data_IF_145108648616
#
_entry.id   IF_145108648616
#
_cell.length_a   1.000
_cell.length_b   1.000
_cell.length_c   1.000
_cell.angle_alpha   90.00
_cell.angle_beta   90.00
_cell.angle_gamma   90.00
#
_symmetry.space_group_name_H-M   'P 1'
#
loop_
_entity.id
_entity.type
_entity.pdbx_description
1 polymer ?
#
# COMPACT_ATOMS: atom_id res chain seq x y z
N UNK A 1 -54.90 -26.75 -12.09
CA UNK A 1 -54.47 -28.27 -11.91
C UNK A 1 -53.32 -28.35 -12.82
N UNK A 2 -52.23 -29.24 -12.70
CA UNK A 2 -51.38 -28.66 -12.26
C UNK A 2 -50.35 -29.35 -12.55
N UNK A 3 -49.04 -29.03 -11.91
CA UNK A 3 -47.56 -29.07 -12.31
C UNK A 3 -47.30 -30.14 -13.06
N UNK A 4 -46.65 -29.80 -14.39
CA UNK A 4 -45.36 -30.44 -15.00
C UNK A 4 -44.29 -29.65 -14.89
N UNK A 5 -43.16 -30.15 -13.57
CA UNK A 5 -42.26 -29.32 -13.61
C UNK A 5 -40.95 -29.22 -14.75
N UNK A 6 -40.00 -28.12 -15.27
CA UNK A 6 -39.21 -28.57 -16.08
C UNK A 6 -37.83 -27.97 -15.02
N UNK A 7 -36.88 -29.19 -14.87
CA UNK A 7 -35.86 -29.11 -14.12
C UNK A 7 -34.66 -29.87 -14.98
N UNK A 8 -33.53 -28.59 -14.47
CA UNK A 8 -32.34 -28.88 -15.11
C UNK A 8 -31.93 -29.40 -16.35
N UNK A 9 -31.29 -28.86 -17.10
CA UNK A 9 -29.72 -28.97 -17.36
C UNK A 9 -28.80 -27.60 -17.96
N UNK A 10 -28.27 -26.82 -16.83
CA UNK A 10 -27.28 -26.07 -16.81
C UNK A 10 -26.10 -26.45 -16.07
N UNK A 11 -25.33 -26.83 -16.18
CA UNK A 11 -23.79 -27.58 -15.67
C UNK A 11 -22.93 -27.51 -16.93
N UNK A 12 -22.39 -26.08 -17.63
CA UNK A 12 -21.78 -25.98 -18.91
C UNK A 12 -20.80 -24.88 -18.61
N UNK A 13 -20.53 -24.20 -17.45
CA UNK A 13 -19.70 -22.89 -17.33
C UNK A 13 -18.88 -23.15 -16.14
N UNK A 14 -18.32 -23.87 -15.63
CA UNK A 14 -17.38 -23.86 -14.37
C UNK A 14 -16.04 -24.98 -14.34
N UNK A 15 -15.90 -24.82 -15.17
CA UNK A 15 -14.65 -26.22 -15.50
C UNK A 15 -13.19 -25.46 -16.25
N UNK A 16 -12.84 -24.00 -16.36
CA UNK A 16 -11.64 -23.68 -16.84
C UNK A 16 -11.12 -22.92 -16.03
N UNK A 17 -11.19 -22.85 -14.74
CA UNK A 17 -10.50 -21.34 -13.95
C UNK A 17 -9.63 -22.38 -12.76
N UNK A 18 -9.03 -23.54 -12.89
CA UNK A 18 -8.56 -24.21 -11.62
C UNK A 18 -7.27 -25.20 -12.27
N UNK A 19 -6.95 -24.99 -13.98
CA UNK A 19 -6.04 -26.33 -14.55
C UNK A 19 -4.90 -24.81 -15.27
N UNK A 20 -4.51 -23.99 -14.49
CA UNK A 20 -2.91 -22.98 -14.22
C UNK A 20 -2.12 -22.76 -13.45
N UNK A 21 -1.93 -23.35 -11.99
CA UNK A 21 -1.24 -23.19 -11.24
C UNK A 21 -0.16 -23.95 -10.55
N UNK A 22 -0.25 -25.30 -11.30
CA UNK A 22 1.17 -25.79 -11.24
C UNK A 22 1.74 -26.08 -12.61
N UNK A 23 3.19 -26.43 -12.06
CA UNK A 23 4.11 -26.29 -13.71
C UNK A 23 5.26 -24.60 -13.59
N UNK A 24 5.98 -24.41 -12.84
CA UNK A 24 7.19 -24.71 -13.28
C UNK A 24 8.31 -24.87 -11.96
N UNK A 25 8.91 -25.11 -11.53
CA UNK A 25 10.30 -25.00 -10.41
C UNK A 25 11.42 -25.57 -11.08
N UNK A 26 11.75 -25.61 -12.19
CA UNK A 26 13.01 -26.09 -12.51
C UNK A 26 14.78 -25.16 -12.73
N UNK A 27 15.29 -25.78 -11.70
CA UNK A 27 16.71 -25.12 -11.16
C UNK A 27 17.23 -25.44 -13.07
N UNK A 28 18.22 -24.45 -13.09
CA UNK A 28 19.56 -24.61 -13.95
C UNK A 28 20.67 -23.26 -13.83
N UNK A 29 21.35 -24.24 -13.78
CA UNK A 29 22.73 -23.29 -13.23
C UNK A 29 23.26 -23.33 -14.46
N UNK A 30 24.39 -22.15 -14.62
CA UNK A 30 25.39 -21.91 -15.52
C UNK A 30 25.13 -20.52 -16.09
N UNK A 31 25.82 -19.53 -16.74
CA UNK A 31 27.26 -19.22 -16.97
C UNK A 31 27.97 -17.27 -17.20
N UNK A 32 28.92 -17.48 -16.19
CA UNK A 32 29.27 -16.43 -16.39
C UNK A 32 29.63 -15.30 -17.91
N UNK A 33 29.00 -14.31 -17.82
CA UNK A 33 29.52 -13.89 -19.05
C UNK A 33 30.48 -12.14 -18.57
N UNK A 34 31.47 -11.96 -18.28
CA UNK A 34 31.72 -10.07 -18.53
C UNK A 34 30.95 -9.07 -19.29
N UNK A 35 30.24 -7.96 -18.67
CA UNK A 35 29.61 -6.99 -18.74
C UNK A 35 30.51 -5.80 -18.51
N UNK A 36 31.80 -5.00 -19.48
CA UNK A 36 31.91 -4.12 -19.17
C UNK A 36 31.51 -2.79 -19.07
N UNK A 37 32.00 -2.15 -17.85
CA UNK A 37 30.83 -1.02 -17.45
C UNK A 37 31.41 -0.04 -18.21
N UNK A 38 30.18 0.63 -19.17
CA UNK A 38 30.27 2.02 -19.84
C UNK A 38 29.91 2.84 -18.41
N UNK A 39 30.82 3.41 -18.01
CA UNK A 39 30.65 4.77 -17.19
C UNK A 39 29.32 5.65 -18.35
N UNK A 40 28.14 6.09 -18.01
CA UNK A 40 27.94 7.35 -19.20
C UNK A 40 27.96 8.44 -18.12
N UNK A 41 28.52 9.38 -18.05
CA UNK A 41 28.59 10.46 -17.84
C UNK A 41 26.68 11.35 -17.65
N UNK A 42 26.28 11.50 -16.50
CA UNK A 42 25.07 12.20 -16.38
C UNK A 42 25.62 13.87 -16.72
N UNK A 43 26.00 13.95 -17.91
CA UNK A 43 25.77 15.62 -18.18
C UNK A 43 25.47 15.72 -19.58
N UNK A 44 23.77 15.84 -19.75
CA UNK A 44 23.57 16.31 -20.97
C UNK A 44 22.19 16.70 -21.19
N UNK A 45 21.78 18.06 -20.86
CA UNK A 45 20.70 18.62 -21.09
C UNK A 45 19.12 17.75 -21.28
N UNK A 46 18.26 17.90 -20.41
CA UNK A 46 17.16 17.65 -19.91
C UNK A 46 16.26 18.87 -20.40
N UNK A 47 15.90 18.58 -21.95
CA UNK A 47 14.41 19.12 -22.30
C UNK A 47 13.44 18.62 -21.81
N UNK A 48 12.56 19.28 -21.32
CA UNK A 48 11.24 18.66 -20.04
C UNK A 48 10.24 17.85 -21.25
N UNK A 49 10.12 16.84 -21.10
CA UNK A 49 9.46 15.75 -22.03
C UNK A 49 8.18 16.53 -21.55
N UNK A 50 7.03 16.71 -22.74
CA UNK A 50 6.05 16.94 -22.71
C UNK A 50 5.66 15.77 -21.51
N UNK A 51 3.93 16.33 -21.17
CA UNK A 51 2.76 15.18 -20.64
C UNK A 51 2.92 14.17 -21.22
N UNK A 52 2.23 14.03 -22.72
CA UNK A 52 1.96 13.49 -23.42
C UNK A 52 2.84 12.09 -24.15
N UNK A 53 4.39 12.46 -24.03
CA UNK A 53 5.34 11.90 -24.05
C UNK A 53 5.81 11.14 -22.68
N UNK A 54 5.79 11.65 -21.63
CA UNK A 54 5.47 10.91 -20.30
C UNK A 54 4.24 9.60 -20.46
N UNK A 55 3.63 10.24 -20.79
CA UNK A 55 1.80 9.31 -20.75
C UNK A 55 2.49 8.10 -21.55
N UNK A 56 2.91 8.33 -22.84
CA UNK A 56 3.31 7.07 -23.67
C UNK A 56 4.16 6.57 -23.63
N UNK A 57 5.23 7.10 -22.65
CA UNK A 57 6.11 6.15 -22.36
C UNK A 57 5.90 4.84 -20.90
N UNK A 58 5.21 5.79 -20.26
CA UNK A 58 4.65 4.76 -19.19
C UNK A 58 3.71 3.90 -19.68
N UNK A 59 2.40 3.92 -20.64
CA UNK A 59 1.77 3.28 -21.82
C UNK A 59 2.61 1.89 -22.07
N UNK A 60 3.99 2.80 -22.75
CA UNK A 60 4.99 1.51 -23.36
C UNK A 60 5.46 0.79 -22.26
N UNK A 61 5.99 1.10 -20.81
CA UNK A 61 6.24 0.14 -19.62
C UNK A 61 5.54 -0.82 -19.08
N UNK A 62 3.73 -0.08 -19.24
CA UNK A 62 3.07 -1.31 -18.97
C UNK A 62 2.88 -2.65 -19.70
N UNK A 63 3.00 -2.15 -21.07
CA UNK A 63 2.44 -3.27 -21.92
C UNK A 63 3.53 -4.11 -21.88
N UNK A 64 4.62 -3.50 -21.74
CA UNK A 64 6.32 -4.65 -21.44
C UNK A 64 5.89 -5.22 -20.21
N UNK A 65 5.58 -5.08 -19.23
CA UNK A 65 5.74 -5.13 -17.85
C UNK A 65 5.83 -6.63 -17.37
N UNK A 66 5.10 -7.44 -18.19
CA UNK A 66 4.69 -8.94 -18.43
C UNK A 66 5.53 -9.68 -19.11
N UNK A 67 6.66 -9.03 -19.85
CA UNK A 67 7.66 -9.80 -20.43
C UNK A 67 9.27 -9.05 -19.89
N UNK A 68 9.13 -8.06 -19.44
CA UNK A 68 9.88 -8.04 -18.67
C UNK A 68 11.09 -8.32 -17.27
N UNK A 69 12.18 -9.38 -17.62
CA UNK A 69 12.70 -10.37 -16.41
C UNK A 69 13.01 -9.11 -15.37
N UNK A 70 12.80 -7.71 -14.98
CA UNK A 70 13.28 -6.62 -13.46
C UNK A 70 11.88 -5.94 -14.06
N UNK A 71 10.95 -6.70 -13.53
CA UNK A 71 9.17 -5.37 -13.47
C UNK A 71 9.92 -4.21 -12.13
N UNK A 72 10.84 -4.64 -11.17
CA UNK A 72 11.44 -3.29 -10.32
C UNK A 72 12.06 -2.25 -10.83
N UNK A 73 13.02 -2.54 -12.01
CA UNK A 73 13.47 -1.28 -12.61
C UNK A 73 12.77 -0.95 -13.36
N UNK A 74 11.25 -1.47 -13.85
CA UNK A 74 10.34 -0.81 -15.00
C UNK A 74 9.51 0.10 -14.10
N UNK A 75 9.86 -0.74 -12.63
CA UNK A 75 8.55 0.20 -11.76
C UNK A 75 9.37 1.42 -11.58
N UNK A 76 10.70 1.76 -11.27
CA UNK A 76 11.78 2.48 -11.18
C UNK A 76 11.69 3.48 -12.23
N UNK A 77 11.68 3.10 -13.28
CA UNK A 77 11.20 4.22 -14.07
C UNK A 77 9.87 4.65 -14.86
N UNK A 78 9.28 4.38 -14.26
CA UNK A 78 8.00 4.89 -13.86
C UNK A 78 8.14 5.89 -13.00
N UNK A 79 8.87 5.49 -12.19
CA UNK A 79 8.21 6.73 -10.28
C UNK A 79 9.37 7.94 -11.21
N UNK A 80 10.85 7.59 -11.89
CA UNK A 80 11.31 9.01 -12.32
C UNK A 80 10.57 9.57 -12.97
N UNK A 81 9.72 9.17 -14.19
CA UNK A 81 8.79 9.77 -15.21
C UNK A 81 7.50 10.55 -14.50
N UNK A 82 7.17 9.90 -12.96
CA UNK A 82 6.32 10.47 -12.32
C UNK A 82 6.05 11.79 -11.59
N UNK A 83 8.29 11.92 -11.55
CA UNK A 83 8.72 12.90 -10.60
C UNK A 83 8.73 13.77 -11.58
N UNK A 84 9.31 13.50 -12.66
CA UNK A 84 9.42 14.49 -13.77
C UNK A 84 8.25 15.54 -14.05
N UNK A 85 7.16 14.67 -14.35
CA UNK A 85 5.13 14.86 -15.25
C UNK A 85 5.22 15.78 -13.41
N UNK A 86 5.09 15.57 -12.24
CA UNK A 86 5.00 16.07 -11.07
C UNK A 86 3.57 16.88 -11.13
N UNK A 87 3.84 18.07 -11.73
CA UNK A 87 3.25 19.76 -12.20
C UNK A 87 2.59 19.36 -12.94
N UNK A 88 2.55 18.50 -13.58
CA UNK A 88 1.49 18.28 -15.12
C UNK A 88 0.72 17.39 -15.28
N UNK A 89 0.85 16.31 -14.24
CA UNK A 89 0.05 14.74 -14.36
C UNK A 89 -1.03 15.68 -13.56
N UNK A 90 -1.97 15.60 -13.79
CA UNK A 90 -3.72 15.79 -12.88
C UNK A 90 -3.63 14.11 -12.46
N UNK A 91 -3.79 14.26 -11.15
CA UNK A 91 -4.28 12.81 -11.02
C UNK A 91 -6.15 12.75 -11.56
N UNK A 92 -6.13 11.69 -12.07
CA UNK A 92 -7.81 11.11 -12.17
C UNK A 92 -9.00 12.10 -11.20
N UNK A 93 -7.77 11.99 -9.66
CA UNK A 93 -8.81 12.39 -8.78
C UNK A 93 -8.03 13.39 -7.82
N UNK A 94 -8.59 14.17 -7.06
CA UNK A 94 -8.54 15.21 -7.11
C UNK A 94 -7.66 14.88 -4.98
N UNK A 95 -6.86 14.38 -5.72
CA UNK A 95 -5.94 13.80 -4.18
C UNK A 95 -5.01 14.86 -3.67
N UNK A 96 -4.78 15.59 -4.95
CA UNK A 96 -4.08 16.91 -4.26
C UNK A 96 -4.79 18.21 -2.67
N UNK A 97 -5.63 17.45 -2.67
CA UNK A 97 -6.51 17.91 -1.55
C UNK A 97 -7.04 17.02 -0.34
N UNK A 98 -6.60 15.31 -0.35
CA UNK A 98 -6.86 14.50 0.49
C UNK A 98 -5.47 14.13 1.28
N UNK A 99 -5.82 13.35 2.49
CA UNK A 99 -4.76 12.53 3.06
C UNK A 99 -4.44 11.22 1.96
N UNK A 100 -3.03 11.07 1.55
CA UNK A 100 -3.02 9.78 1.04
C UNK A 100 -2.21 8.70 2.53
N UNK A 101 -2.69 7.74 2.28
CA UNK A 101 -2.42 6.20 2.86
C UNK A 101 -2.48 5.09 2.34
N UNK A 102 -0.96 4.88 1.86
CA UNK A 102 -0.45 3.76 1.51
C UNK A 102 0.36 2.66 2.29
N UNK A 103 -0.54 1.25 1.92
CA UNK A 103 -0.26 0.29 2.89
C UNK A 103 0.42 -0.91 2.22
N UNK A 104 1.75 -1.96 2.80
CA UNK A 104 1.99 -2.99 2.14
C UNK A 104 2.19 -4.21 3.66
N UNK A 105 2.56 -5.05 3.33
CA UNK A 105 2.63 -6.15 3.71
C UNK A 105 3.41 -6.97 3.35
N UNK A 106 4.68 -7.84 3.66
CA UNK A 106 5.24 -9.12 3.71
C UNK A 106 4.97 -9.87 5.03
N UNK A 107 5.06 -11.65 4.53
CA UNK A 107 4.80 -12.47 5.95
C UNK A 107 5.76 -11.77 7.07
N UNK A 108 6.72 -11.20 7.12
CA UNK A 108 7.33 -10.47 8.28
C UNK A 108 7.62 -9.11 8.54
N UNK A 109 6.91 -8.02 8.14
CA UNK A 109 7.04 -7.27 8.10
C UNK A 109 5.72 -6.14 8.06
N UNK A 110 4.90 -4.91 8.27
CA UNK A 110 3.80 -4.26 8.05
C UNK A 110 4.42 -3.12 7.96
N UNK A 111 3.90 -2.53 7.20
CA UNK A 111 4.65 -1.18 6.25
C UNK A 111 3.68 -0.29 6.51
N UNK A 112 3.38 0.82 6.27
CA UNK A 112 2.72 2.20 5.77
C UNK A 112 3.18 3.71 5.98
N UNK A 113 2.83 4.21 4.92
CA UNK A 113 2.80 5.73 4.78
C UNK A 113 1.89 6.66 4.69
N UNK A 114 1.72 7.31 5.53
CA UNK A 114 0.69 8.79 5.58
C UNK A 114 1.08 9.66 4.65
N UNK A 115 0.63 10.57 3.47
CA UNK A 115 1.25 11.40 2.86
C UNK A 115 0.40 12.43 3.53
N UNK A 116 0.62 13.99 4.32
CA UNK A 116 -0.50 14.92 4.41
C UNK A 116 -0.20 16.10 3.25
N UNK A 117 -0.66 16.62 2.42
CA UNK A 117 -0.13 17.66 1.61
C UNK A 117 -0.56 18.70 2.28
N UNK A 118 -1.37 19.38 3.24
CA UNK A 118 -1.72 20.47 3.90
C UNK A 118 -0.75 21.36 4.70
N UNK A 119 -0.27 19.92 5.50
CA UNK A 119 1.04 20.26 6.54
C UNK A 119 2.12 20.08 5.85
N UNK A 120 2.23 19.72 4.55
CA UNK A 120 3.50 18.87 3.64
C UNK A 120 4.36 18.09 4.53
N UNK A 121 3.67 16.78 5.15
CA UNK A 121 4.47 16.04 6.27
C UNK A 121 4.26 14.65 5.98
N UNK A 122 5.24 13.80 5.84
CA UNK A 122 5.30 12.49 5.52
C UNK A 122 5.33 11.57 6.94
N UNK A 123 4.48 10.74 7.12
CA UNK A 123 4.69 10.00 8.50
C UNK A 123 4.75 8.83 8.05
N UNK A 124 5.24 7.48 8.80
CA UNK A 124 5.38 6.14 8.05
C UNK A 124 6.18 5.32 9.64
N UNK A 125 5.52 4.12 9.03
CA UNK A 125 5.96 3.01 10.27
C UNK A 125 6.36 1.78 9.36
N UNK A 126 7.17 1.11 9.77
CA UNK A 126 7.84 0.03 9.65
C UNK A 126 8.08 -0.95 10.71
N UNK A 127 7.23 -1.75 10.92
CA UNK A 127 7.11 -3.13 12.19
C UNK A 127 7.04 -4.38 11.93
N UNK A 128 8.20 -5.16 12.78
CA UNK A 128 8.18 -6.15 12.59
C UNK A 128 6.75 -7.03 12.78
N UNK A 129 6.38 -8.42 12.43
CA UNK A 129 5.23 -8.70 12.90
C UNK A 129 5.18 -8.80 14.56
N UNK A 130 6.53 -9.37 15.13
CA UNK A 130 6.68 -9.59 16.69
C UNK A 130 6.29 -8.34 16.98
N UNK A 131 6.48 -7.11 16.58
CA UNK A 131 6.28 -5.60 17.66
C UNK A 131 5.00 -5.41 17.02
N UNK A 132 3.91 -5.49 16.22
CA UNK A 132 2.99 -5.03 16.00
C UNK A 132 1.76 -5.64 17.25
N UNK A 133 1.23 -4.25 17.28
CA UNK A 133 -0.04 -4.80 18.43
C UNK A 133 -1.28 -6.12 18.71
N UNK A 134 -1.22 -6.23 17.33
CA UNK A 134 -2.31 -7.18 17.02
C UNK A 134 -2.11 -8.40 17.04
N UNK A 135 -2.37 -8.88 17.74
CA UNK A 135 -2.29 -11.05 17.64
C UNK A 135 -2.84 -11.49 15.88
N UNK A 136 -1.76 -12.30 15.45
CA UNK A 136 -2.40 -12.81 14.19
C UNK A 136 -3.09 -14.11 14.70
N UNK A 137 -4.11 -14.70 14.08
CA UNK A 137 -4.65 -16.12 14.62
C UNK A 137 -4.68 -16.86 13.33
N UNK A 138 -3.74 -16.70 11.82
CA UNK A 138 -3.97 -17.68 11.18
C UNK A 138 -2.19 -16.58 10.60
N UNK A 139 -1.14 -17.14 10.99
CA UNK A 139 0.27 -17.21 10.59
C UNK A 139 0.36 -16.95 9.14
N UNK A 140 -0.27 -18.14 8.36
CA UNK A 140 -0.40 -18.18 7.04
C UNK A 140 -1.36 -17.13 6.24
N UNK A 141 -2.39 -16.93 6.98
CA UNK A 141 -3.23 -16.27 5.86
C UNK A 141 -2.87 -14.72 5.53
N UNK A 142 -2.50 -14.34 4.32
CA UNK A 142 -2.04 -13.05 3.75
C UNK A 142 -3.43 -11.84 4.14
N UNK A 143 -4.41 -12.49 3.77
CA UNK A 143 -5.57 -11.47 4.00
C UNK A 143 -5.47 -10.56 5.69
N UNK A 144 -5.31 -11.58 6.21
CA UNK A 144 -5.42 -11.39 8.04
C UNK A 144 -4.22 -10.29 8.25
N UNK A 145 -2.90 -10.34 7.72
CA UNK A 145 -1.88 -9.92 7.63
C UNK A 145 -2.10 -8.41 7.33
N UNK A 146 -2.14 -8.29 5.72
CA UNK A 146 -2.09 -7.01 4.71
C UNK A 146 -3.48 -6.55 5.46
N UNK A 147 -4.82 -6.61 5.80
CA UNK A 147 -6.18 -6.04 6.10
C UNK A 147 -5.67 -5.81 7.66
N UNK A 148 -5.20 -6.52 8.56
CA UNK A 148 -4.50 -5.76 10.23
C UNK A 148 -3.54 -5.05 9.68
N UNK A 149 -2.78 -4.86 9.03
CA UNK A 149 -1.84 -3.71 8.62
C UNK A 149 -2.87 -2.35 7.62
N UNK A 150 -3.44 -2.63 7.88
CA UNK A 150 -4.60 -1.53 6.70
C UNK A 150 -5.49 -1.38 7.76
N UNK A 151 -5.86 -1.60 8.68
CA UNK A 151 -6.67 -1.00 9.97
C UNK A 151 -5.47 -0.42 10.47
N UNK A 152 -4.56 -1.24 10.75
CA UNK A 152 -3.65 -0.04 11.99
C UNK A 152 -3.10 1.29 11.65
N UNK A 153 -3.01 1.29 10.02
CA UNK A 153 -2.94 2.42 9.56
C UNK A 153 -3.99 3.77 9.81
N UNK A 154 -4.98 3.10 9.43
CA UNK A 154 -6.06 4.02 9.61
C UNK A 154 -6.66 4.02 11.14
N UNK A 155 -6.02 2.93 11.99
CA UNK A 155 -6.06 3.65 13.66
C UNK A 155 -5.38 4.86 14.48
N UNK A 156 -3.70 4.39 14.27
CA UNK A 156 -2.63 5.61 14.04
C UNK A 156 -2.72 6.87 13.60
N UNK A 157 -3.77 6.96 12.22
CA UNK A 157 -3.89 8.04 11.43
C UNK A 157 -5.41 9.04 11.58
N UNK A 158 -6.09 8.10 12.56
CA UNK A 158 -7.25 8.69 13.06
C UNK A 158 -7.94 10.05 13.12
N UNK A 159 -6.77 10.93 13.80
CA UNK A 159 -7.02 12.30 14.34
C UNK A 159 -6.48 13.05 13.01
N UNK A 160 -5.52 12.60 11.82
CA UNK A 160 -5.19 13.15 10.61
C UNK A 160 -6.43 12.97 9.36
N UNK A 161 -7.08 12.20 9.03
CA UNK A 161 -8.26 11.51 8.81
C UNK A 161 -9.80 12.32 8.97
N UNK A 162 -9.76 12.24 10.39
CA UNK A 162 -10.54 13.09 10.64
C UNK A 162 -11.18 14.48 10.76
N UNK A 163 -9.40 14.99 10.65
CA UNK A 163 -9.35 16.46 10.61
C UNK A 163 -9.41 17.15 9.61
N UNK A 164 -8.62 16.37 8.23
CA UNK A 164 -8.77 16.80 7.07
C UNK A 164 -10.11 16.03 6.18
N UNK A 165 -10.97 15.16 6.92
CA UNK A 165 -12.44 15.54 6.20
C UNK A 165 -11.88 14.05 4.56
N UNK A 166 -11.11 14.27 3.95
CA UNK A 166 -10.71 13.85 2.46
C UNK A 166 -9.94 12.52 2.96
N UNK A 167 -9.95 11.46 1.78
CA UNK A 167 -8.97 10.43 2.35
C UNK A 167 -9.03 9.69 1.09
N UNK A 168 -7.27 9.32 -0.01
CA UNK A 168 -7.12 8.83 -0.36
C UNK A 168 -6.67 7.32 0.61
N UNK A 169 -6.94 6.06 0.08
CA UNK A 169 -5.84 4.68 0.66
C UNK A 169 -6.05 3.51 -0.13
N UNK A 170 -4.81 3.59 -0.67
CA UNK A 170 -4.21 2.52 -1.20
C UNK A 170 -3.80 1.08 -0.46
N UNK A 171 -3.71 -0.15 -0.91
CA UNK A 171 -3.50 -1.54 -0.77
C UNK A 171 -3.15 -2.21 -2.06
N UNK A 172 -1.94 -3.00 -2.27
CA UNK A 172 -2.59 -4.38 -3.06
C UNK A 172 -3.33 -5.43 -3.26
N UNK A 173 -3.42 -5.72 -1.79
CA UNK A 173 -4.98 -6.76 -1.28
C UNK A 173 -5.91 -6.39 -1.68
N UNK A 174 -6.80 -7.20 -2.22
CA UNK A 174 -8.34 -7.39 -2.65
C UNK A 174 -8.93 -7.55 -1.83
N UNK A 175 -8.33 -8.55 -0.35
CA UNK A 175 -9.33 -8.62 0.19
C UNK A 175 -10.31 -8.19 0.58
N UNK A 176 -10.32 -6.54 0.66
CA UNK A 176 -11.90 -5.83 1.08
C UNK A 176 -12.53 -5.80 -0.14
N UNK A 177 -11.65 -5.85 -1.34
CA UNK A 177 -13.03 -6.15 -2.91
C UNK A 177 -13.65 -7.65 -2.56
N UNK A 178 -13.14 -8.70 -2.55
CA UNK A 178 -13.35 -10.02 -2.91
C UNK A 178 -14.32 -10.02 -1.11
N UNK A 179 -14.05 -9.17 -0.04
CA UNK A 179 -14.97 -10.22 1.26
C UNK A 179 -14.76 -10.96 2.34
N UNK A 180 -13.47 -11.17 2.09
CA UNK A 180 -12.49 -11.97 3.35
C UNK A 180 -13.41 -11.42 4.26
N UNK A 181 -13.10 -12.45 5.78
CA UNK A 181 -13.46 -11.84 6.99
C UNK A 181 -12.65 -11.02 7.67
N UNK A 182 -11.14 -10.72 7.47
CA UNK A 182 -10.53 -9.23 7.56
C UNK A 182 -10.76 -8.44 6.64
N UNK A 183 -10.84 -8.67 5.46
CA UNK A 183 -11.42 -7.18 4.37
C UNK A 183 -12.41 -6.44 4.80
N UNK A 184 -13.92 -7.29 5.31
CA UNK A 184 -15.11 -6.74 5.52
C UNK A 184 -14.88 -5.80 6.90
N UNK A 185 -14.36 -6.65 7.97
CA UNK A 185 -13.55 -5.86 9.03
C UNK A 185 -13.06 -4.49 8.94
N UNK A 186 -11.82 -4.57 8.08
CA UNK A 186 -11.25 -3.26 7.08
C UNK A 186 -12.02 -2.18 6.79
N UNK A 187 -12.97 -2.99 5.74
CA UNK A 187 -13.88 -1.91 4.92
C UNK A 187 -15.06 -1.54 5.87
N UNK A 188 -15.28 -1.92 7.16
CA UNK A 188 -16.43 -1.68 7.78
C UNK A 188 -16.40 -0.65 9.03
N UNK A 189 -14.71 -0.70 9.31
CA UNK A 189 -13.66 0.11 10.18
C UNK A 189 -13.63 1.59 9.26
N UNK A 190 -13.68 1.75 7.80
CA UNK A 190 -13.06 2.57 6.78
C UNK A 190 -14.53 3.45 6.88
N UNK A 191 -15.59 2.38 6.70
CA UNK A 191 -16.95 2.81 6.72
C UNK A 191 -17.41 3.84 7.72
N UNK A 192 -16.93 3.07 8.98
CA UNK A 192 -17.08 3.91 10.29
C UNK A 192 -16.70 5.39 10.30
N UNK A 193 -15.69 5.86 9.20
CA UNK A 193 -14.99 7.06 9.18
C UNK A 193 -15.84 7.93 8.42
N UNK A 194 -16.68 7.05 7.21
CA UNK A 194 -17.75 7.81 6.65
C UNK A 194 -18.77 8.51 7.32
N UNK A 195 -19.10 7.38 8.35
CA UNK A 195 -20.73 7.49 8.51
C UNK A 195 -20.66 8.10 9.60
N UNK A 196 -19.98 8.38 10.38
CA UNK A 196 -19.89 8.67 11.85
C UNK A 196 -18.86 9.99 11.98
N UNK A 197 -17.67 9.82 10.93
CA UNK A 197 -17.07 10.90 11.37
C UNK A 197 -16.98 11.60 10.19
N UNK A 198 -18.12 11.94 9.18
CA UNK A 198 -18.25 12.64 7.47
C UNK A 198 -16.80 12.50 6.84
N UNK A 199 -16.37 11.86 6.89
CA UNK A 199 -14.65 10.90 6.03
C UNK A 199 -15.39 11.09 4.78
N UNK A 200 -14.56 11.79 3.52
CA UNK A 200 -15.03 11.47 2.11
C UNK A 200 -13.73 10.76 1.61
N UNK A 201 -14.33 9.26 1.55
CA UNK A 201 -12.84 8.52 0.69
C UNK A 201 -12.99 8.77 -0.54
N UNK A 202 -11.77 9.22 -1.48
CA UNK A 202 -11.96 9.66 -2.88
C UNK A 202 -11.59 9.25 -3.66
N UNK A 203 -11.08 7.95 -3.26
CA UNK A 203 -10.31 7.02 -4.04
C UNK A 203 -11.02 5.20 -3.83
N UNK A 204 -12.55 5.31 -3.46
CA UNK A 204 -13.35 3.92 -3.17
C UNK A 204 -12.88 3.02 -3.84
N UNK A 205 -13.35 3.13 -5.03
CA UNK A 205 -13.23 2.11 -6.09
C UNK A 205 -12.14 1.40 -6.85
N UNK A 206 -11.13 2.30 -6.40
CA UNK A 206 -9.41 2.38 -6.68
C UNK A 206 -8.86 2.30 -5.59
N UNK A 207 -9.31 1.72 -4.51
CA UNK A 207 -8.27 1.39 -3.20
C UNK A 207 -7.12 0.08 -3.41
N UNK A 208 -7.39 -0.49 -3.82
CA UNK A 208 -6.62 -2.04 -4.41
C UNK A 208 -6.46 -2.00 -5.83
N UNK A 209 -5.04 -1.83 -5.69
CA UNK A 209 -4.32 -1.23 -7.30
C UNK A 209 -3.31 -2.81 -7.21
N UNK A 210 -2.95 -3.34 -8.54
CA UNK A 210 -2.11 -3.74 -9.44
C UNK A 210 -1.69 -3.81 -9.99
N UNK A 211 -0.05 -3.95 -9.88
CA UNK A 211 1.01 -3.47 -11.37
C UNK A 211 0.27 -3.48 -12.52
N UNK A 212 0.08 -4.93 -12.89
CA UNK A 212 -0.52 -5.29 -14.13
C UNK A 212 -1.97 -4.53 -14.87
N UNK A 213 -2.77 -3.99 -13.59
CA UNK A 213 -3.54 -3.11 -14.01
C UNK A 213 -3.83 -1.71 -14.54
N UNK A 214 -2.57 -1.35 -13.26
CA UNK A 214 -2.90 0.26 -13.03
C UNK A 214 -1.25 0.67 -12.61
N UNK A 215 -0.65 0.22 -13.35
CA UNK A 215 1.01 0.11 -13.48
C UNK A 215 1.78 1.86 -12.83
N UNK A 216 1.04 2.64 -13.09
CA UNK A 216 1.54 4.07 -12.77
C UNK A 216 0.54 4.66 -11.37
N UNK A 217 -0.38 4.38 -11.11
CA UNK A 217 -1.06 4.39 -9.51
C UNK A 217 -0.01 2.96 -8.69
N UNK A 218 0.16 2.51 -9.30
CA UNK A 218 1.00 1.32 -8.22
C UNK A 218 2.17 1.97 -7.54
N UNK A 219 2.85 2.50 -8.41
CA UNK A 219 4.00 2.81 -8.81
C UNK A 219 4.18 4.01 -8.23
N UNK A 220 3.08 5.03 -8.12
CA UNK A 220 2.90 6.36 -7.24
C UNK A 220 2.70 6.18 -5.97
N UNK A 221 1.82 4.95 -5.27
CA UNK A 221 0.90 4.76 -4.05
C UNK A 221 1.78 3.64 -3.20
N UNK A 222 1.39 2.30 -4.02
CA UNK A 222 2.28 0.91 -3.50
C UNK A 222 3.21 0.93 -3.52
N UNK A 223 4.05 0.90 -4.61
CA UNK A 223 5.97 0.67 -4.25
C UNK A 223 6.14 1.37 -3.33
N UNK A 224 5.75 2.74 -2.82
CA UNK A 224 6.71 3.54 -1.85
C UNK A 224 6.08 2.28 -0.64
N UNK A 225 5.18 1.64 -0.19
CA UNK A 225 4.84 0.94 0.99
C UNK A 225 5.55 -0.37 1.13
N UNK A 226 5.77 -1.16 -0.29
CA UNK A 226 6.50 -2.38 -0.47
C UNK A 226 7.29 -2.20 -0.30
N UNK A 227 8.55 -1.29 -1.08
CA UNK A 227 9.84 -0.95 -0.33
C UNK A 227 9.70 -0.15 1.13
N UNK A 228 9.08 -0.09 2.07
CA UNK A 228 9.01 0.21 3.50
C UNK A 228 9.07 -1.10 4.29
N UNK A 229 7.89 -2.40 3.75
CA UNK A 229 8.09 -3.79 4.26
C UNK A 229 8.22 -4.58 3.52
N UNK A 230 9.84 -4.11 2.63
CA UNK A 230 11.52 -4.56 2.58
C UNK A 230 12.75 -4.16 2.95
N UNK A 231 12.00 -3.13 4.18
CA UNK A 231 13.26 -2.40 4.72
C UNK A 231 14.26 -1.33 4.16
N UNK A 232 13.74 -1.04 2.63
CA UNK A 232 14.17 -0.16 1.86
C UNK A 232 13.57 1.93 1.87
N UNK A 233 14.25 2.10 3.51
CA UNK A 233 13.10 2.82 3.52
C UNK A 233 14.03 4.26 2.86
N UNK A 234 14.84 4.25 2.78
CA UNK A 234 15.76 5.45 1.72
C UNK A 234 15.13 5.25 0.49
N UNK A 235 14.48 4.59 -0.10
CA UNK A 235 14.39 4.22 -1.37
C UNK A 235 12.58 4.82 -1.52
N UNK A 236 11.77 4.59 -0.39
CA UNK A 236 10.39 4.91 -0.16
C UNK A 236 10.49 6.52 -0.33
N UNK A 237 11.34 6.90 0.98
CA UNK A 237 11.24 8.53 1.10
C UNK A 237 11.99 9.37 0.13
N UNK A 238 13.14 9.25 -0.02
CA UNK A 238 13.09 9.52 -1.85
C UNK A 238 12.06 9.99 -2.63
N UNK A 239 11.64 8.93 -3.01
CA UNK A 239 10.16 9.34 -3.64
C UNK A 239 9.53 9.53 -3.15
N UNK A 240 8.89 9.68 -2.01
CA UNK A 240 8.26 10.04 -1.50
C UNK A 240 8.04 11.99 -1.45
N UNK A 241 9.60 12.49 -0.72
CA UNK A 241 9.54 13.58 -0.63
C UNK A 241 9.65 14.34 -1.59
N UNK A 242 10.24 13.64 -3.31
CA UNK A 242 10.43 14.43 -4.42
C UNK A 242 8.92 14.31 -4.98
N UNK A 243 8.23 13.48 -4.72
CA UNK A 243 6.61 13.41 -5.49
C UNK A 243 5.69 13.91 -5.20
N UNK A 244 6.02 14.67 -3.49
CA UNK A 244 5.45 15.39 -3.23
C UNK A 244 5.59 16.61 -2.71
N UNK A 245 6.77 17.19 -2.89
CA UNK A 245 7.56 18.38 -2.65
C UNK A 245 7.44 18.80 -1.34
N UNK A 246 7.77 17.54 -0.74
CA UNK A 246 8.14 17.64 0.97
C UNK A 246 9.67 17.82 1.60
N UNK A 247 9.96 18.34 2.51
CA UNK A 247 11.49 18.30 2.66
C UNK A 247 11.16 16.93 3.82
N UNK A 248 13.10 16.54 3.84
CA UNK A 248 13.13 15.34 4.76
C UNK A 248 13.14 15.63 6.70
N UNK A 249 12.84 16.86 6.79
CA UNK A 249 12.83 17.40 7.75
C UNK A 249 11.60 17.17 8.72
N UNK A 250 10.44 17.48 7.72
CA UNK A 250 8.90 16.84 7.85
C UNK A 250 8.67 15.66 7.90
N UNK A 251 9.33 14.85 7.60
CA UNK A 251 9.51 13.14 7.79
C UNK A 251 9.66 12.71 9.09
N UNK A 252 8.44 12.39 9.64
CA UNK A 252 8.91 11.07 11.00
C UNK A 252 8.27 10.22 10.66
N UNK A 253 8.80 8.29 11.27
CA UNK A 253 8.62 7.60 11.34
C UNK A 253 9.12 6.80 12.39
N UNK A 254 8.58 5.42 12.41
CA UNK A 254 9.42 4.42 13.42
C UNK A 254 10.73 4.40 13.38
N UNK A 255 11.44 4.86 12.52
CA UNK A 255 13.34 4.32 12.24
C UNK A 255 13.38 5.79 11.30
N UNK A 256 14.67 6.18 11.90
CA UNK A 256 16.11 6.41 11.79
C UNK A 256 16.78 6.34 11.20
N UNK A 257 17.45 7.02 10.10
CA UNK A 257 18.91 6.13 9.87
C UNK A 257 20.16 6.82 10.78
N UNK A 258 20.52 5.83 10.98
CA UNK A 258 21.79 6.26 11.80
C UNK A 258 23.18 6.71 11.01
N UNK A 259 23.88 7.61 11.03
CA UNK A 259 25.12 7.87 10.60
C UNK A 259 26.61 6.50 10.73
N UNK A 260 26.73 5.92 9.81
CA UNK A 260 27.77 4.97 9.86
C UNK A 260 29.13 5.23 9.23
N UNK A 261 29.98 4.99 9.88
CA UNK A 261 31.21 4.94 8.99
C UNK A 261 31.20 4.47 7.87
N UNK A 262 31.70 4.81 6.40
CA UNK A 262 31.88 4.35 4.89
C UNK A 262 31.66 2.94 4.70
N UNK A 263 31.92 2.08 6.04
CA UNK A 263 32.32 0.96 5.51
C UNK A 263 30.92 -0.46 5.86
N UNK A 264 29.64 0.40 6.56
CA UNK A 264 28.96 -0.46 6.80
C UNK A 264 27.37 0.07 6.50
N UNK A 265 26.78 -1.80 6.15
CA UNK A 265 25.57 -1.21 6.00
C UNK A 265 24.59 -0.65 6.95
N UNK A 266 23.53 0.35 5.68
CA UNK A 266 22.66 1.79 6.68
C UNK A 266 21.89 0.60 8.16
N UNK A 267 21.91 1.35 9.21
CA UNK A 267 21.47 0.76 10.55
C UNK A 267 20.31 1.91 11.19
N UNK A 268 19.41 1.25 10.85
CA UNK A 268 18.23 1.92 11.33
C UNK A 268 18.01 1.93 12.83
N UNK A 269 17.41 2.89 13.57
CA UNK A 269 17.00 3.06 15.19
C UNK A 269 15.81 2.94 15.22
N UNK A 270 15.04 2.87 16.14
CA UNK A 270 13.97 2.67 16.68
C UNK A 270 13.66 4.43 17.23
N UNK A 271 12.75 5.47 16.55
CA UNK A 271 12.45 6.45 16.91
C UNK A 271 11.49 6.35 18.37
N UNK A 272 11.31 7.24 19.13
CA UNK A 272 10.38 7.64 19.92
C UNK A 272 8.42 7.50 19.38
N UNK A 273 8.67 7.63 18.18
CA UNK A 273 7.47 7.86 16.99
C UNK A 273 7.04 6.05 17.05
N UNK A 274 7.58 5.22 17.25
CA UNK A 274 7.57 4.14 17.06
C UNK A 274 6.16 3.28 18.47
N UNK A 275 6.97 4.12 19.65
CA UNK A 275 5.84 3.53 20.86
C UNK A 275 4.83 4.40 21.01
N UNK A 276 5.00 5.67 20.39
CA UNK A 276 4.07 5.84 20.16
C UNK A 276 2.46 5.70 19.46
N UNK A 277 3.09 5.09 18.56
CA UNK A 277 1.61 4.83 17.43
C UNK A 277 1.41 3.42 18.11
N UNK A 278 2.05 2.26 18.34
CA UNK A 278 2.34 0.79 19.05
C UNK A 278 1.07 1.13 20.36
N UNK A 279 1.46 2.53 21.11
CA UNK A 279 1.11 2.87 22.40
C UNK A 279 -0.88 3.68 21.84
N UNK A 280 -0.79 4.19 21.14
CA UNK A 280 -2.23 4.40 20.18
C UNK A 280 -3.06 3.00 20.07
N UNK A 281 -1.97 2.19 18.92
CA UNK A 281 -3.54 1.24 18.83
C UNK A 281 -3.55 0.21 20.12
N UNK A 282 -2.64 0.24 20.98
CA UNK A 282 -2.89 -0.45 22.49
C UNK A 282 -3.70 -0.30 23.20
N UNK A 283 -4.04 1.23 23.11
CA UNK A 283 -5.64 1.59 23.46
C UNK A 283 -6.81 1.54 23.06
N UNK A 284 -6.66 2.11 21.10
CA UNK A 284 -7.93 1.06 20.77
C UNK A 284 -8.47 0.24 20.92
N UNK A 285 -7.52 -0.85 21.01
CA UNK A 285 -7.67 -2.04 21.46
C UNK A 285 -8.67 -2.20 22.63
N UNK A 286 -7.40 -1.95 23.56
CA UNK A 286 -8.49 -1.88 24.64
C UNK A 286 -9.65 -1.25 25.13
N UNK A 287 -9.64 -0.34 24.66
CA UNK A 287 -11.22 0.30 24.48
C UNK A 287 -12.20 -0.34 23.85
N UNK A 288 -12.29 -1.67 22.71
CA UNK A 288 -12.80 -1.84 21.65
C UNK A 288 -13.78 -0.88 20.59
N UNK A 289 -13.12 -0.47 19.92
CA UNK A 289 -13.49 0.26 19.62
C UNK A 289 -14.73 0.84 19.26
N UNK A 290 -15.55 1.37 20.32
CA UNK A 290 -16.81 1.78 20.25
C UNK A 290 -17.25 3.23 19.74
N UNK A 291 -17.72 2.87 18.09
CA UNK A 291 -19.00 4.05 17.36
C UNK A 291 -20.37 3.96 18.26
N UNK A 292 -20.64 5.18 19.24
CA UNK A 292 -22.09 5.41 19.93
C UNK A 292 -23.09 6.09 18.64
N UNK A 293 -22.74 5.34 17.38
CA UNK A 293 -23.64 5.08 16.49
C UNK A 293 -24.35 3.81 16.35
N UNK A 294 -25.71 3.12 16.51
CA UNK A 294 -26.31 2.32 16.42
C UNK A 294 -25.75 1.44 15.24
N UNK A 295 -25.95 2.04 14.19
CA UNK A 295 -25.59 1.76 12.72
C UNK A 295 -23.90 0.76 12.73
N UNK A 296 -22.71 1.64 13.33
CA UNK A 296 -21.71 1.22 13.50
C UNK A 296 -21.23 0.58 14.64
N UNK A 297 -21.86 0.32 15.54
CA UNK A 297 -21.65 -0.51 17.06
C UNK A 297 -21.81 -2.24 16.59
N UNK A 298 -22.48 -2.32 15.51
CA UNK A 298 -22.39 -3.68 14.94
C UNK A 298 -21.27 -4.35 14.65
N UNK A 299 -20.85 -3.80 13.44
CA UNK A 299 -19.85 -3.58 12.78
C UNK A 299 -18.19 -3.31 13.26
N UNK A 300 -18.37 -2.30 14.71
CA UNK A 300 -16.73 -1.98 14.76
C UNK A 300 -16.72 -2.52 16.12
N UNK A 301 -17.78 -2.99 16.95
CA UNK A 301 -17.45 -4.23 18.40
C UNK A 301 -17.28 -5.98 17.71
N UNK A 302 -17.11 -6.50 16.66
CA UNK A 302 -16.90 -7.36 16.30
C UNK A 302 -15.04 -7.39 16.11
N UNK A 303 -13.98 -6.68 16.19
CA UNK A 303 -13.26 -6.20 16.39
C UNK A 303 -11.84 -6.46 16.85
N UNK A 304 -12.74 -6.74 18.11
CA UNK A 304 -12.16 -6.56 19.93
C UNK A 304 -12.67 -7.53 20.24
N UNK A 305 -13.96 -8.38 20.38
CA UNK A 305 -14.86 -9.20 21.04
C UNK A 305 -14.60 -10.34 20.90
N UNK A 306 -14.01 -10.63 19.85
CA UNK A 306 -13.71 -12.39 19.25
C UNK A 306 -11.96 -12.38 20.36
N UNK A 307 -11.14 -11.75 20.30
CA UNK A 307 -10.04 -12.24 20.59
C UNK A 307 -9.23 -11.84 21.88
N UNK A 308 -10.53 -11.45 22.92
CA UNK A 308 -9.49 -10.82 24.66
C UNK A 308 -9.37 -12.81 24.82
N UNK A 309 -8.04 -12.48 24.99
CA UNK A 309 -7.02 -13.50 25.82
C UNK A 309 -6.34 -14.45 24.74
#
# INVERSE_FOLDING_TARGET
MDLIGLTLVTTGVLFVAALLFRFFFSTQKFRNGSVTQHQVTLEDASVPFSANEISNQILSFHENLREDEDQLATIQKVQTLLISARNEIQDDFDTRNSLIIGVDATPHTQAGYCVNPFDKSIRFYVLKRADFPWKFDNEKDPAEFEMKNLMFALTIWKNQIIWLKQLSIYTDNFAGVFGSQYGVRAMNYLQHFVDCEGVTVVNRKRMALNKYQSLPSFAKYIQPADDLSRWKIDAALEFLTKMYDIDMESVQGTHQKVALSSTSKPRYKLTPFSKRICDSANRVIAKGLRCGNPVCSTAAMSLVLKNEI
#
